data_IF_676325522320
#
_entry.id   IF_676325522320
#
_cell.length_a   1.000
_cell.length_b   1.000
_cell.length_c   1.000
_cell.angle_alpha   90.00
_cell.angle_beta   90.00
_cell.angle_gamma   90.00
#
_symmetry.space_group_name_H-M   'P 1'
#
loop_
_entity.id
_entity.type
_entity.pdbx_description
1 polymer ?
#
# COMPACT_ATOMS: atom_id res chain seq x y z
N UNK A 1 -32.06 -51.99 -55.05
CA UNK A 1 -31.28 -49.83 -54.70
C UNK A 1 -30.85 -49.68 -53.40
N UNK A 2 -29.12 -50.00 -53.15
CA UNK A 2 -28.64 -49.78 -52.01
C UNK A 2 -28.27 -48.18 -52.39
N UNK A 3 -29.03 -47.29 -51.28
CA UNK A 3 -28.48 -45.99 -51.22
C UNK A 3 -27.13 -45.97 -49.99
N UNK A 4 -26.04 -45.43 -50.45
CA UNK A 4 -24.94 -45.08 -49.45
C UNK A 4 -24.99 -43.48 -48.83
N UNK A 5 -24.94 -43.58 -47.74
CA UNK A 5 -25.42 -42.03 -47.04
C UNK A 5 -23.87 -41.59 -46.86
N UNK A 6 -22.94 -41.30 -47.00
CA UNK A 6 -21.67 -40.74 -46.92
C UNK A 6 -21.79 -39.99 -45.56
N UNK A 7 -21.55 -40.31 -44.37
CA UNK A 7 -21.44 -39.24 -43.24
C UNK A 7 -19.70 -38.85 -43.37
N UNK A 8 -19.91 -37.27 -43.76
CA UNK A 8 -18.69 -36.37 -43.62
C UNK A 8 -18.41 -36.19 -42.27
N UNK A 9 -17.62 -36.58 -41.53
CA UNK A 9 -17.01 -36.66 -40.36
C UNK A 9 -16.28 -35.04 -40.70
N UNK A 10 -16.83 -33.63 -40.32
CA UNK A 10 -15.81 -32.68 -40.07
C UNK A 10 -15.51 -32.89 -38.71
N UNK A 11 -13.75 -32.82 -38.75
CA UNK A 11 -12.69 -32.36 -38.04
C UNK A 11 -12.82 -31.33 -37.64
N UNK A 12 -13.36 -30.90 -36.39
CA UNK A 12 -13.10 -29.42 -35.76
C UNK A 12 -11.96 -29.12 -35.61
N UNK A 13 -10.94 -28.31 -36.12
CA UNK A 13 -9.53 -28.15 -35.29
C UNK A 13 -9.70 -26.68 -34.32
N UNK A 14 -9.40 -27.02 -33.30
CA UNK A 14 -9.72 -26.48 -32.04
C UNK A 14 -8.44 -25.53 -32.19
N UNK A 15 -8.23 -23.89 -32.73
CA UNK A 15 -7.25 -23.55 -32.83
C UNK A 15 -6.84 -23.00 -31.34
N UNK A 16 -6.08 -23.82 -30.07
CA UNK A 16 -5.52 -23.32 -29.34
C UNK A 16 -4.75 -21.91 -29.73
N UNK A 17 -5.17 -21.43 -29.07
CA UNK A 17 -4.55 -19.81 -29.54
C UNK A 17 -3.78 -19.81 -27.68
N UNK A 18 -2.30 -20.50 -28.01
CA UNK A 18 -1.54 -20.44 -27.09
C UNK A 18 -0.18 -18.87 -27.19
N UNK A 19 -1.04 -17.86 -26.72
CA UNK A 19 -0.85 -16.74 -26.42
C UNK A 19 0.85 -16.97 -25.36
N UNK A 20 1.94 -16.84 -25.88
CA UNK A 20 2.53 -17.12 -24.39
C UNK A 20 2.81 -15.43 -24.32
N UNK A 21 1.86 -15.50 -23.05
CA UNK A 21 2.04 -14.59 -22.20
C UNK A 21 3.40 -14.60 -21.54
N UNK A 22 4.65 -14.09 -22.61
CA UNK A 22 5.73 -13.94 -21.94
C UNK A 22 5.35 -12.44 -21.32
N UNK A 23 5.33 -12.47 -19.48
CA UNK A 23 5.18 -11.66 -18.74
C UNK A 23 6.81 -11.01 -18.97
N UNK A 24 6.11 -9.19 -19.64
CA UNK A 24 7.27 -8.90 -19.49
C UNK A 24 6.29 -8.02 -17.81
N UNK A 25 6.98 -8.43 -17.17
CA UNK A 25 6.67 -8.65 -15.71
C UNK A 25 7.77 -6.85 -15.51
N UNK A 26 6.96 -5.77 -15.75
CA UNK A 26 8.10 -4.28 -15.97
C UNK A 26 8.68 -4.66 -14.40
N UNK A 27 9.63 -5.37 -13.80
CA UNK A 27 10.36 -4.73 -13.15
C UNK A 27 10.80 -3.21 -12.77
N UNK A 28 9.90 -2.95 -11.86
CA UNK A 28 9.99 -1.63 -11.87
C UNK A 28 11.46 -1.05 -11.77
N UNK A 29 12.38 -0.70 -12.48
CA UNK A 29 13.78 -0.77 -12.46
C UNK A 29 13.76 0.59 -11.24
N UNK A 30 14.61 0.56 -9.85
CA UNK A 30 14.80 1.47 -9.30
C UNK A 30 15.78 2.44 -10.22
N UNK A 31 16.03 3.88 -10.45
CA UNK A 31 16.49 4.56 -11.15
C UNK A 31 18.15 4.64 -10.52
N UNK A 32 18.84 3.95 -11.36
CA UNK A 32 20.60 3.67 -10.61
C UNK A 32 20.78 4.57 -9.99
N UNK A 33 20.37 5.88 -9.98
CA UNK A 33 20.95 7.03 -9.13
C UNK A 33 20.57 6.84 -7.09
N UNK A 34 18.92 5.79 -7.44
CA UNK A 34 18.44 5.98 -6.09
C UNK A 34 19.35 4.25 -5.57
N UNK A 35 19.70 3.56 -6.12
CA UNK A 35 20.12 2.26 -6.01
C UNK A 35 21.36 2.26 -5.48
N UNK A 36 22.38 3.17 -5.73
CA UNK A 36 23.36 3.66 -5.37
C UNK A 36 23.54 4.35 -4.06
N UNK A 37 22.34 5.33 -4.08
CA UNK A 37 22.18 5.94 -2.27
C UNK A 37 21.95 4.46 -1.33
N UNK A 38 20.79 3.89 -1.96
CA UNK A 38 20.08 2.75 -0.95
C UNK A 38 21.88 2.53 -0.55
N UNK A 39 22.39 1.30 -1.46
CA UNK A 39 23.65 0.57 -1.37
C UNK A 39 24.47 1.14 0.01
N UNK A 40 24.98 2.89 -0.38
CA UNK A 40 25.81 3.31 0.29
C UNK A 40 24.97 3.30 1.73
N UNK A 41 23.81 3.31 1.89
CA UNK A 41 23.53 3.81 3.33
C UNK A 41 23.48 2.30 3.92
N UNK A 42 22.60 1.22 3.18
CA UNK A 42 22.31 -0.02 3.90
C UNK A 42 24.05 -0.47 3.72
N UNK A 43 25.05 -0.03 3.58
CA UNK A 43 26.55 -0.36 4.04
C UNK A 43 27.35 0.34 5.45
N UNK A 44 26.70 1.41 5.88
CA UNK A 44 26.88 1.95 6.96
C UNK A 44 26.07 1.08 8.24
N UNK A 45 24.80 0.66 7.82
CA UNK A 45 23.79 0.49 8.46
C UNK A 45 24.47 -1.11 9.52
N UNK A 46 24.25 -0.88 10.94
CA UNK A 46 24.52 -2.44 12.01
C UNK A 46 22.94 -3.01 11.77
N UNK A 47 23.28 -4.44 12.03
CA UNK A 47 22.39 -5.57 11.53
C UNK A 47 21.13 -4.69 12.22
N UNK A 48 20.95 -4.71 13.17
CA UNK A 48 20.30 -4.00 14.47
C UNK A 48 19.19 -2.79 13.63
N UNK A 49 20.03 -1.43 12.87
CA UNK A 49 19.75 -0.81 12.13
C UNK A 49 18.28 -1.08 10.86
N UNK A 50 19.25 -2.35 10.53
CA UNK A 50 18.61 -2.34 9.41
C UNK A 50 17.07 -3.48 9.57
N UNK A 51 17.08 -4.31 10.59
CA UNK A 51 16.49 -4.82 11.24
C UNK A 51 15.21 -3.80 11.40
N UNK A 52 16.03 -2.46 12.35
CA UNK A 52 14.44 -1.67 12.83
C UNK A 52 14.21 -0.59 11.60
N UNK A 53 14.65 -0.68 10.57
CA UNK A 53 13.98 -0.39 9.19
C UNK A 53 12.80 -1.24 8.68
N UNK A 54 12.55 -2.09 9.32
CA UNK A 54 11.47 -3.14 9.13
C UNK A 54 10.32 -2.54 10.03
N UNK A 55 10.54 -2.22 11.27
CA UNK A 55 9.75 -2.09 12.62
C UNK A 55 8.66 -1.06 12.07
N UNK A 56 7.35 -1.19 12.38
CA UNK A 56 6.77 -0.27 12.46
C UNK A 56 5.79 -0.66 13.19
N UNK A 57 5.96 0.97 14.24
CA UNK A 57 4.96 0.94 15.72
C UNK A 57 4.27 2.35 15.80
N UNK A 58 2.60 1.81 16.32
CA UNK A 58 2.06 2.81 16.11
C UNK A 58 1.86 3.68 17.05
N UNK A 59 1.03 4.95 16.51
CA UNK A 59 0.79 6.01 17.44
C UNK A 59 0.54 5.96 18.54
N UNK A 60 0.12 6.72 19.83
CA UNK A 60 -0.31 6.59 20.87
C UNK A 60 -1.62 7.42 20.69
N UNK A 61 -1.60 8.21 20.19
CA UNK A 61 -2.69 9.53 19.60
C UNK A 61 -3.69 8.73 18.55
N UNK A 62 -5.21 8.73 18.81
CA UNK A 62 -6.28 8.44 17.97
C UNK A 62 -6.08 7.37 16.83
N UNK A 63 -5.26 6.38 17.49
CA UNK A 63 -5.29 5.65 16.48
C UNK A 63 -6.76 4.26 16.75
N UNK A 64 -6.81 3.72 15.37
CA UNK A 64 -8.00 3.31 15.04
C UNK A 64 -7.19 1.77 15.37
N UNK A 65 -7.71 0.98 15.97
CA UNK A 65 -7.65 -0.22 16.46
C UNK A 65 -6.68 -0.55 17.57
N UNK A 66 -6.32 -1.77 18.07
CA UNK A 66 -5.22 -2.01 19.42
C UNK A 66 -4.27 -0.75 19.48
N UNK A 67 -3.61 0.13 20.47
CA UNK A 67 -2.88 0.56 20.85
C UNK A 67 -2.58 -0.15 21.40
N UNK A 68 -0.41 -0.69 21.23
CA UNK A 68 0.57 -1.13 22.52
C UNK A 68 0.74 -0.47 23.27
N UNK A 69 0.79 0.41 24.13
CA UNK A 69 2.08 1.15 25.11
C UNK A 69 3.30 0.94 24.72
N UNK A 70 4.07 1.60 24.86
CA UNK A 70 5.40 1.05 24.26
C UNK A 70 5.95 2.32 25.30
N UNK A 71 6.67 2.39 26.25
CA UNK A 71 7.38 3.64 27.04
C UNK A 71 8.76 3.58 26.79
N UNK A 72 9.56 3.00 26.10
CA UNK A 72 10.75 2.82 25.72
C UNK A 72 10.27 3.09 24.21
N UNK A 73 9.33 3.58 23.05
CA UNK A 73 9.48 3.65 21.85
C UNK A 73 9.91 4.89 20.96
N UNK A 74 10.03 6.14 22.03
CA UNK A 74 10.88 6.64 21.79
C UNK A 74 12.35 6.73 21.71
N UNK A 75 12.88 5.85 22.77
CA UNK A 75 14.54 5.28 22.77
C UNK A 75 14.74 4.71 21.44
N UNK A 76 13.95 3.86 21.27
CA UNK A 76 13.71 3.19 20.27
C UNK A 76 13.90 3.56 18.48
N UNK A 77 13.30 4.88 18.17
CA UNK A 77 12.97 6.01 17.33
C UNK A 77 14.58 6.56 17.37
N UNK A 78 15.16 7.20 18.28
CA UNK A 78 16.59 7.77 18.70
C UNK A 78 17.54 6.56 18.18
N UNK A 79 16.88 5.45 18.50
CA UNK A 79 18.24 4.41 18.45
C UNK A 79 18.26 4.17 17.13
N UNK A 80 17.20 4.34 16.20
CA UNK A 80 17.55 3.93 14.99
C UNK A 80 16.49 2.41 14.74
N UNK A 81 15.97 2.20 15.60
CA UNK A 81 15.16 0.46 15.23
C UNK A 81 13.51 1.04 15.14
N UNK A 82 13.45 1.90 14.31
CA UNK A 82 12.17 1.94 14.03
C UNK A 82 12.24 2.92 12.58
N UNK A 83 11.77 2.06 11.52
CA UNK A 83 11.49 2.43 10.08
C UNK A 83 10.41 3.23 9.67
N UNK A 84 9.50 3.11 10.23
CA UNK A 84 7.90 3.43 10.01
C UNK A 84 6.57 3.56 11.21
N UNK A 85 5.88 4.74 11.68
CA UNK A 85 4.82 4.62 12.06
C UNK A 85 3.79 4.84 11.55
N UNK A 86 2.61 3.89 12.80
CA UNK A 86 1.45 4.12 11.45
C UNK A 86 0.62 4.96 12.57
N UNK A 87 -0.60 5.16 12.05
CA UNK A 87 -1.51 6.22 12.88
C UNK A 87 -1.44 7.25 13.21
N UNK A 88 -0.35 8.05 12.74
CA UNK A 88 0.13 9.88 13.57
C UNK A 88 -0.78 10.31 12.07
N UNK A 89 -1.80 10.88 12.97
CA UNK A 89 -2.40 12.21 12.09
C UNK A 89 -2.50 13.53 12.15
N UNK A 90 -1.34 13.99 12.81
CA UNK A 90 -1.06 15.64 12.93
C UNK A 90 0.23 16.05 12.08
N UNK A 91 0.74 17.30 12.15
CA UNK A 91 1.59 17.95 11.14
C UNK A 91 2.46 17.68 12.36
N UNK A 92 2.33 18.12 13.70
CA UNK A 92 3.22 18.46 15.27
C UNK A 92 3.43 16.94 15.45
N UNK A 93 2.55 16.09 15.62
CA UNK A 93 3.09 14.67 15.76
C UNK A 93 4.26 14.29 14.97
N UNK A 94 3.78 14.51 13.46
CA UNK A 94 4.64 13.88 12.82
C UNK A 94 6.39 14.22 12.78
N UNK A 95 6.54 15.74 13.02
CA UNK A 95 7.86 17.08 13.18
C UNK A 95 7.92 16.33 14.84
N UNK A 96 7.53 16.12 15.48
CA UNK A 96 8.49 15.45 16.87
C UNK A 96 8.74 13.98 16.88
N UNK A 97 7.92 13.66 16.04
CA UNK A 97 8.81 12.07 15.70
C UNK A 97 10.11 12.10 15.30
N UNK A 98 9.60 12.75 14.01
CA UNK A 98 11.01 13.27 12.79
C UNK A 98 12.15 14.08 13.59
N UNK A 99 11.97 14.54 14.67
CA UNK A 99 13.28 15.30 15.33
C UNK A 99 13.86 13.92 16.40
N UNK A 100 12.96 13.02 16.54
CA UNK A 100 14.03 11.96 17.31
C UNK A 100 14.22 11.19 16.66
N UNK A 101 13.56 10.62 15.49
CA UNK A 101 14.53 9.89 14.58
C UNK A 101 15.86 10.65 14.17
N UNK A 102 16.06 12.01 13.82
CA UNK A 102 17.07 12.41 13.43
C UNK A 102 18.08 12.37 14.63
N UNK A 103 18.06 12.14 16.14
CA UNK A 103 19.17 12.21 16.60
C UNK A 103 19.46 10.86 16.69
N UNK A 104 19.42 10.06 15.50
CA UNK A 104 19.58 8.55 15.55
C UNK A 104 21.32 8.67 15.06
N UNK A 105 22.10 7.77 14.64
CA UNK A 105 23.46 7.82 14.30
C UNK A 105 23.01 7.68 12.88
N UNK A 106 22.45 7.62 12.06
CA UNK A 106 22.44 7.70 10.17
C UNK A 106 21.44 8.74 10.08
N UNK A 107 20.45 9.44 11.25
CA UNK A 107 19.59 10.34 10.68
C UNK A 107 18.51 9.76 9.20
N UNK A 108 18.14 8.43 9.47
CA UNK A 108 17.27 8.23 8.49
C UNK A 108 16.18 8.35 9.29
N UNK A 109 15.33 9.25 8.23
CA UNK A 109 13.70 9.61 8.89
C UNK A 109 12.84 8.66 8.51
N UNK A 110 11.77 8.66 9.66
CA UNK A 110 10.75 7.92 9.72
C UNK A 110 9.69 8.22 8.17
N UNK A 111 9.20 6.45 7.93
CA UNK A 111 8.06 6.72 6.82
C UNK A 111 6.77 6.94 8.02
N UNK A 112 5.67 7.43 7.86
CA UNK A 112 4.51 8.21 8.35
C UNK A 112 3.09 7.16 7.22
N UNK A 113 2.75 6.18 7.80
CA UNK A 113 1.77 4.89 7.07
C UNK A 113 0.35 5.38 8.03
N UNK A 114 -0.59 5.93 7.41
CA UNK A 114 -2.29 5.68 7.50
C UNK A 114 -3.06 4.96 6.59
N UNK A 115 -4.01 4.29 7.24
CA UNK A 115 -5.08 3.73 6.43
C UNK A 115 -6.08 5.33 5.91
N UNK A 116 -5.84 5.48 4.32
CA UNK A 116 -6.61 6.52 3.94
C UNK A 116 -7.52 5.87 2.79
N UNK A 117 -8.66 5.20 3.57
CA UNK A 117 -9.20 4.41 2.03
C UNK A 117 -10.11 5.36 1.82
N UNK A 118 -11.06 6.40 2.24
CA UNK A 118 -11.91 7.15 1.31
C UNK A 118 -11.50 8.28 1.88
N UNK A 119 -10.37 9.00 2.39
CA UNK A 119 -10.67 10.45 2.66
C UNK A 119 -9.84 10.34 3.92
N UNK A 120 -9.36 11.67 4.42
CA UNK A 120 -8.88 11.84 5.34
C UNK A 120 -9.71 12.98 6.29
N UNK A 121 -9.34 14.29 5.88
CA UNK A 121 -10.37 15.04 6.39
C UNK A 121 -11.55 15.24 5.91
N UNK A 122 -11.65 15.14 4.13
CA UNK A 122 -12.64 15.34 3.43
C UNK A 122 -13.11 13.75 3.18
N UNK A 123 -14.00 13.63 3.71
CA UNK A 123 -15.06 12.33 3.49
C UNK A 123 -15.32 11.95 2.00
N UNK A 124 -14.90 11.01 1.06
CA UNK A 124 -15.70 10.62 0.11
C UNK A 124 -16.34 9.69 0.52
N UNK A 125 -17.12 9.16 -0.71
CA UNK A 125 -18.19 7.72 -0.95
C UNK A 125 -16.84 6.76 -0.52
N UNK A 126 -17.79 5.47 -0.12
CA UNK A 126 -16.95 4.59 0.46
C UNK A 126 -16.45 3.56 -1.28
N UNK A 127 -15.30 3.01 -1.05
CA UNK A 127 -15.04 2.42 -2.41
C UNK A 127 -15.73 1.47 -3.18
N UNK A 128 -16.82 0.93 -2.28
CA UNK A 128 -18.24 0.30 -3.00
C UNK A 128 -19.07 1.22 -3.89
N UNK A 129 -18.97 2.04 -3.10
CA UNK A 129 -20.18 3.57 -3.28
C UNK A 129 -19.49 4.31 -4.86
N UNK A 130 -18.16 4.42 -4.60
CA UNK A 130 -17.08 4.80 -5.98
C UNK A 130 -17.63 4.06 -6.92
N UNK A 131 -17.13 2.72 -6.98
CA UNK A 131 -16.97 1.71 -7.60
C UNK A 131 -18.70 1.68 -8.67
N UNK A 132 -19.64 1.92 -7.47
CA UNK A 132 -21.21 1.59 -8.38
C UNK A 132 -21.04 3.44 -9.25
N UNK A 133 -20.28 3.83 -9.38
CA UNK A 133 -20.59 5.43 -10.37
C UNK A 133 -20.00 4.79 -12.03
N UNK A 134 -19.22 4.03 -11.39
CA UNK A 134 -18.56 3.65 -12.87
C UNK A 134 -17.79 4.77 -13.52
N UNK A 135 -17.22 5.86 -12.98
CA UNK A 135 -16.64 6.78 -13.16
C UNK A 135 -14.57 6.70 -12.33
N UNK A 136 -14.33 5.79 -13.56
CA UNK A 136 -12.81 6.17 -13.06
C UNK A 136 -12.07 7.43 -13.51
N UNK A 137 -12.96 8.63 -13.72
CA UNK A 137 -12.01 10.40 -13.21
C UNK A 137 -12.51 10.50 -12.09
N UNK A 138 -13.78 10.13 -11.71
CA UNK A 138 -14.37 10.27 -10.37
C UNK A 138 -13.31 9.72 -8.99
N UNK A 139 -13.19 8.56 -9.53
CA UNK A 139 -12.35 7.71 -8.41
C UNK A 139 -10.69 8.14 -8.50
N UNK A 140 -9.83 8.52 -9.32
CA UNK A 140 -8.80 9.32 -9.40
C UNK A 140 -8.90 10.65 -8.81
N UNK A 141 -9.65 11.12 -9.09
CA UNK A 141 -10.27 12.97 -8.43
C UNK A 141 -10.53 13.00 -6.74
N UNK A 142 -11.12 11.53 -6.40
CA UNK A 142 -11.01 11.76 -5.13
C UNK A 142 -10.04 11.06 -4.00
N UNK A 143 -9.08 10.16 -4.76
CA UNK A 143 -7.48 9.19 -4.28
C UNK A 143 -6.47 10.64 -4.60
N UNK A 144 -6.88 11.41 -5.28
CA UNK A 144 -5.94 12.67 -5.50
C UNK A 144 -6.07 13.72 -4.28
N UNK A 145 -7.06 13.89 -3.63
CA UNK A 145 -8.07 14.72 -3.13
C UNK A 145 -7.60 13.98 -1.72
N UNK A 146 -7.85 13.17 -0.94
CA UNK A 146 -7.26 12.31 0.10
C UNK A 146 -5.54 12.05 -0.48
N UNK A 147 -5.03 11.96 -1.30
CA UNK A 147 -3.31 11.56 -0.87
C UNK A 147 -2.72 13.27 -0.61
N UNK A 148 -3.66 14.52 -1.50
CA UNK A 148 -3.04 15.80 -1.13
C UNK A 148 -2.95 15.97 0.17
N UNK A 149 -4.72 15.85 0.88
CA UNK A 149 -4.82 15.83 2.42
C UNK A 149 -3.85 15.26 3.21
N UNK A 150 -3.84 14.22 3.07
CA UNK A 150 -2.61 13.28 3.98
C UNK A 150 -1.04 13.97 3.56
N UNK A 151 -0.90 13.89 2.32
CA UNK A 151 0.69 14.95 2.45
C UNK A 151 0.57 15.56 3.23
N UNK A 152 -0.21 16.56 2.92
CA UNK A 152 -0.41 18.17 3.69
C UNK A 152 -0.23 17.91 5.57
N UNK A 153 -0.49 16.77 6.17
CA UNK A 153 -0.31 16.47 7.37
C UNK A 153 1.37 15.26 7.73
N UNK A 154 1.74 15.21 6.69
CA UNK A 154 2.94 14.54 6.65
C UNK A 154 3.40 12.67 6.15
N UNK A 155 2.09 12.31 6.18
CA UNK A 155 1.65 10.80 5.75
C UNK A 155 2.38 10.47 4.48
N UNK A 156 3.38 9.72 4.39
CA UNK A 156 4.01 9.33 3.10
C UNK A 156 3.17 7.80 2.66
N UNK A 157 2.40 7.14 3.06
CA UNK A 157 2.11 5.82 2.66
C UNK A 157 0.90 5.61 3.58
N UNK A 158 -0.13 5.28 2.26
CA UNK A 158 -1.27 5.14 2.58
C UNK A 158 -1.60 3.57 2.34
N UNK A 159 -2.45 2.62 3.00
CA UNK A 159 -2.77 1.59 3.18
C UNK A 159 -4.04 1.60 1.74
N UNK A 160 -4.22 2.17 1.03
CA UNK A 160 -4.88 1.94 -0.09
C UNK A 160 -5.36 1.83 -1.54
N UNK A 161 -5.57 1.31 -2.27
CA UNK A 161 -6.81 0.77 -2.30
C UNK A 161 -7.01 -0.52 -1.36
N UNK A 162 -8.06 -0.61 -0.85
CA UNK A 162 -7.82 -2.20 -0.45
C UNK A 162 -8.55 -3.19 -1.80
N UNK A 163 -7.75 -4.05 -2.06
CA UNK A 163 -7.99 -5.14 -2.98
C UNK A 163 -8.44 -6.59 -2.96
N UNK A 164 -8.92 -7.08 -1.53
CA UNK A 164 -9.30 -7.86 -1.01
C UNK A 164 -10.77 -8.01 -1.89
N UNK A 165 -11.19 -9.58 -2.75
CA UNK A 165 -12.42 -9.20 -3.10
C UNK A 165 -13.22 -10.26 -1.94
N UNK A 166 -14.13 -9.67 -1.68
CA UNK A 166 -15.13 -10.18 -0.21
C UNK A 166 -16.19 -10.29 -1.24
N UNK A 167 -15.76 -11.67 -0.65
CA UNK A 167 -17.41 -12.94 -1.20
C UNK A 167 -18.49 -12.93 -0.17
N UNK A 168 -18.32 -12.62 1.00
CA UNK A 168 -19.33 -12.66 2.23
C UNK A 168 -19.57 -11.04 2.81
N UNK A 169 -20.71 -10.80 2.58
CA UNK A 169 -20.69 -9.58 3.12
C UNK A 169 -20.97 -9.28 4.90
N UNK A 170 -20.48 -10.42 5.34
CA UNK A 170 -20.40 -10.25 6.62
C UNK A 170 -19.12 -10.11 7.43
N UNK A 171 -18.10 -9.80 6.32
CA UNK A 171 -16.83 -9.44 6.88
C UNK A 171 -16.90 -7.81 6.99
N UNK A 172 -16.26 -7.75 8.19
CA UNK A 172 -16.72 -6.09 8.66
C UNK A 172 -15.92 -5.07 7.97
N UNK A 173 -15.52 -5.41 6.82
CA UNK A 173 -14.39 -4.22 5.81
C UNK A 173 -15.16 -4.63 4.85
N UNK A 174 -15.96 -5.15 4.23
CA UNK A 174 -16.59 -5.66 2.81
C UNK A 174 -16.81 -3.93 2.56
N UNK A 175 -17.24 -2.82 3.16
CA UNK A 175 -17.47 -1.51 2.74
C UNK A 175 -16.13 -1.03 1.81
N UNK A 176 -14.80 -1.39 2.65
CA UNK A 176 -13.79 -0.66 1.97
C UNK A 176 -13.18 -0.98 0.60
N UNK A 177 -13.43 -2.20 0.02
CA UNK A 177 -13.24 -2.82 -1.07
C UNK A 177 -13.88 -2.14 -2.24
N UNK A 178 -13.75 -2.40 -3.43
CA UNK A 178 -14.24 -1.97 -4.29
C UNK A 178 -15.60 -3.25 -4.99
N UNK A 179 -15.67 -4.01 -4.43
CA UNK A 179 -16.69 -5.48 -4.89
C UNK A 179 -15.88 -6.26 -5.89
N UNK A 180 -16.43 -6.72 -6.27
CA UNK A 180 -16.41 -8.04 -7.11
C UNK A 180 -15.63 -7.91 -8.21
#
# INVERSE_FOLDING_TARGET
MKTFVKLATGMLFLVSCGGNISDKVSTLSIPDKYEQRVDSVLKLMTLDEKIGQLNQYTGNWQATGPVVEDPTKIEQIKAGKVGSMLNIKSVKHTRELQEYAMQSRLRIPLMFGLDVVHGLRTIYPIPLGEAASFDLDLMKRTAAGAAKEASAQGVHWTFAPMIDISRDARWGRVMEGAGE
#
